data_IF_634598801095
#
_entry.id   IF_634598801095
#
_cell.length_a   1.000
_cell.length_b   1.000
_cell.length_c   1.000
_cell.angle_alpha   90.00
_cell.angle_beta   90.00
_cell.angle_gamma   90.00
#
_symmetry.space_group_name_H-M   'P 1'
#
loop_
_entity.id
_entity.type
_entity.pdbx_description
1 polymer ?
#
# COMPACT_ATOMS: atom_id res chain seq x y z
N UNK A 1 5.31 -7.86 -16.36
CA UNK A 1 5.80 -6.19 -16.29
C UNK A 1 6.95 -6.35 -15.58
N UNK A 2 7.01 -7.23 -14.33
CA UNK A 2 8.64 -6.94 -13.78
C UNK A 2 9.58 -7.96 -14.84
N UNK A 3 9.22 -8.74 -15.42
CA UNK A 3 10.25 -9.54 -16.18
C UNK A 3 10.55 -8.59 -17.22
N UNK A 4 9.59 -7.80 -18.16
CA UNK A 4 10.17 -6.92 -18.76
C UNK A 4 10.89 -6.07 -18.42
N UNK A 5 10.91 -5.89 -17.15
CA UNK A 5 11.62 -4.30 -16.92
C UNK A 5 12.88 -4.71 -16.68
N UNK A 6 13.26 -5.99 -16.69
CA UNK A 6 15.17 -6.31 -16.03
C UNK A 6 15.43 -5.99 -14.81
N UNK A 7 16.41 -4.89 -14.52
CA UNK A 7 17.13 -4.48 -13.39
C UNK A 7 15.99 -3.22 -13.15
N UNK A 8 15.33 -2.59 -13.67
CA UNK A 8 14.77 -1.55 -13.34
C UNK A 8 13.61 -1.88 -12.28
N UNK A 9 13.51 -0.83 -11.63
CA UNK A 9 12.72 -0.86 -9.85
C UNK A 9 11.04 -0.68 -11.01
N UNK A 10 10.13 -1.32 -10.69
CA UNK A 10 8.78 -1.11 -10.39
C UNK A 10 8.08 -0.97 -9.54
N UNK A 11 7.95 0.51 -9.10
CA UNK A 11 6.87 1.06 -8.20
C UNK A 11 5.40 0.63 -8.06
N UNK A 12 4.46 -0.13 -7.40
CA UNK A 12 3.55 -0.55 -7.40
C UNK A 12 2.57 0.69 -6.42
N UNK A 13 1.92 1.46 -6.83
CA UNK A 13 0.95 2.15 -6.00
C UNK A 13 -0.06 1.22 -5.84
N UNK A 14 -0.20 1.65 -4.17
CA UNK A 14 -1.33 0.38 -4.20
C UNK A 14 -2.62 1.07 -4.51
N UNK A 15 -3.89 0.91 -4.29
CA UNK A 15 -5.04 1.15 -3.97
C UNK A 15 -5.78 2.36 -3.81
N UNK A 16 -5.93 3.30 -4.79
CA UNK A 16 -6.35 4.64 -4.44
C UNK A 16 -7.37 5.08 -5.02
N UNK A 17 -8.49 4.55 -3.97
CA UNK A 17 -9.92 4.53 -4.26
C UNK A 17 -10.47 5.34 -3.40
N UNK A 18 -11.82 5.99 -3.38
CA UNK A 18 -12.19 6.76 -2.58
C UNK A 18 -13.91 7.26 -3.06
N UNK A 19 -14.70 7.70 -2.91
CA UNK A 19 -16.07 7.99 -2.67
C UNK A 19 -16.63 8.84 -4.59
N UNK A 20 -15.02 8.68 -5.19
CA UNK A 20 -15.31 9.70 -6.66
C UNK A 20 -15.09 8.26 -7.37
N UNK A 21 -15.05 6.90 -6.66
CA UNK A 21 -15.54 5.74 -7.62
C UNK A 21 -16.61 5.22 -7.30
N UNK A 22 -17.57 5.14 -8.13
CA UNK A 22 -18.66 4.20 -7.44
C UNK A 22 -17.80 2.59 -8.07
N UNK A 23 -17.80 2.11 -7.34
CA UNK A 23 -17.59 0.55 -7.09
C UNK A 23 -18.96 -0.20 -6.22
N UNK A 24 -19.28 -0.81 -7.07
CA UNK A 24 -20.70 -1.44 -6.22
C UNK A 24 -20.51 -2.63 -5.10
N UNK A 25 -19.16 -3.21 -5.00
CA UNK A 25 -19.27 -4.35 -4.36
C UNK A 25 -18.57 -3.49 -2.77
N UNK A 26 -17.89 -2.28 -3.06
CA UNK A 26 -17.26 -1.56 -1.79
C UNK A 26 -17.97 -0.91 -1.28
N UNK A 27 -19.58 -0.49 -0.86
CA UNK A 27 -20.30 0.31 -0.69
C UNK A 27 -19.46 1.53 -0.16
N UNK A 28 -18.73 2.39 -0.68
CA UNK A 28 -18.31 3.61 -0.12
C UNK A 28 -19.24 4.57 -0.03
N UNK A 29 -19.09 5.07 0.54
CA UNK A 29 -20.05 6.52 1.26
C UNK A 29 -19.65 7.42 0.09
N UNK A 30 -20.94 8.18 -0.36
CA UNK A 30 -21.44 9.50 -1.01
C UNK A 30 -20.59 10.98 -0.71
N UNK A 31 -19.39 11.07 -0.68
CA UNK A 31 -19.01 12.67 0.57
C UNK A 31 -19.23 14.13 -0.38
N UNK A 32 -19.73 15.03 0.18
CA UNK A 32 -19.57 16.49 -0.32
C UNK A 32 -17.77 16.79 -0.82
N UNK A 33 -16.99 16.20 -0.21
CA UNK A 33 -15.61 16.35 -0.22
C UNK A 33 -15.28 14.91 -0.92
N UNK A 34 -14.85 14.16 -1.82
CA UNK A 34 -13.92 12.78 -1.76
C UNK A 34 -12.64 13.28 -1.79
N UNK A 35 -11.78 14.31 -2.34
CA UNK A 35 -10.46 14.58 -2.44
C UNK A 35 -10.55 14.72 -0.78
N UNK A 36 -10.78 15.53 0.03
CA UNK A 36 -10.34 15.50 1.65
C UNK A 36 -11.03 14.30 2.49
N UNK A 37 -11.41 13.19 2.10
CA UNK A 37 -12.30 12.19 2.87
C UNK A 37 -12.14 10.97 2.98
N UNK A 38 -12.78 9.85 2.38
CA UNK A 38 -12.83 8.68 2.69
C UNK A 38 -11.91 7.61 1.44
N UNK A 39 -10.90 7.76 1.29
CA UNK A 39 -10.01 7.48 0.32
C UNK A 39 -8.13 6.81 0.80
N UNK A 40 -8.03 5.63 -0.53
CA UNK A 40 -6.75 5.10 -0.12
C UNK A 40 -6.36 4.71 1.22
N UNK A 41 -4.87 4.99 1.75
CA UNK A 41 -5.06 4.73 2.61
C UNK A 41 -6.02 4.65 4.25
N UNK A 42 -6.78 5.51 4.57
CA UNK A 42 -7.33 5.89 5.06
C UNK A 42 -8.81 4.84 5.06
N UNK A 43 -9.07 4.14 3.95
CA UNK A 43 -9.79 2.75 3.99
C UNK A 43 -9.74 1.61 4.18
N UNK A 44 -8.11 1.26 4.09
CA UNK A 44 -7.05 0.10 3.73
C UNK A 44 -7.82 -0.57 4.94
N UNK A 45 -7.78 -0.09 6.80
CA UNK A 45 -8.55 -1.18 7.58
C UNK A 45 -9.81 -1.40 7.37
N UNK A 46 -10.94 -0.80 6.61
CA UNK A 46 -12.47 -1.53 6.78
C UNK A 46 -12.09 -2.68 5.46
N UNK A 47 -11.29 -2.46 4.03
CA UNK A 47 -11.09 -3.20 3.18
C UNK A 47 -9.69 -4.16 3.67
N UNK A 48 -9.33 -4.65 4.74
CA UNK A 48 -8.08 -4.79 4.78
C UNK A 48 -7.55 -6.37 4.55
N UNK A 49 -8.76 -7.01 3.47
CA UNK A 49 -9.25 -8.53 3.26
C UNK A 49 -8.45 -7.73 1.46
N UNK A 50 -8.97 -6.78 0.72
CA UNK A 50 -8.76 -6.68 -0.45
C UNK A 50 -7.13 -5.76 -0.68
N UNK A 51 -6.74 -5.31 0.42
CA UNK A 51 -5.44 -5.08 0.97
C UNK A 51 -4.49 -6.01 1.01
N UNK A 52 -4.65 -6.88 1.79
CA UNK A 52 -3.88 -8.06 1.77
C UNK A 52 -3.76 -8.88 0.64
N UNK A 53 -5.02 -9.05 -0.01
CA UNK A 53 -4.72 -9.64 -1.53
C UNK A 53 -3.95 -8.63 -2.28
N UNK A 54 -4.12 -7.36 -2.51
CA UNK A 54 -3.06 -7.14 -3.59
C UNK A 54 -1.45 -7.00 -3.10
N UNK A 55 -1.26 -7.11 -1.41
CA UNK A 55 0.01 -7.26 -1.24
C UNK A 55 0.46 -8.33 -1.43
N UNK A 56 -0.32 -9.50 -0.82
CA UNK A 56 0.11 -11.06 -1.54
C UNK A 56 0.76 -11.15 -3.01
N UNK A 57 -0.55 -10.34 -3.73
CA UNK A 57 0.45 -10.33 -5.31
C UNK A 57 1.12 -9.81 -5.68
N UNK A 58 2.09 -8.32 -5.22
CA UNK A 58 3.05 -8.23 -5.24
C UNK A 58 4.06 -8.64 -4.30
N UNK A 59 3.90 -9.03 -3.17
CA UNK A 59 5.41 -9.77 -2.70
C UNK A 59 5.67 -11.22 -3.47
N UNK A 60 4.40 -11.97 -4.25
CA UNK A 60 4.31 -12.78 -4.81
C UNK A 60 5.74 -12.33 -6.12
N UNK A 61 5.16 -11.49 -6.74
CA UNK A 61 5.46 -11.06 -7.88
C UNK A 61 7.12 -10.43 -7.78
N UNK A 62 7.79 -9.92 -6.67
CA UNK A 62 8.57 -8.69 -6.30
C UNK A 62 10.01 -10.02 -6.05
N UNK A 63 9.53 -11.74 -5.89
CA UNK A 63 10.26 -12.71 -6.07
C UNK A 63 10.86 -12.90 -7.76
N UNK A 64 10.37 -11.88 -8.66
CA UNK A 64 10.84 -12.25 -10.22
C UNK A 64 11.67 -11.17 -10.74
N UNK A 65 11.38 -10.00 -9.94
CA UNK A 65 12.17 -8.62 -10.04
C UNK A 65 12.13 -7.50 -8.94
N UNK A 66 12.58 -6.37 -9.24
CA UNK A 66 12.72 -4.94 -8.50
C UNK A 66 11.25 -4.61 -8.02
N UNK A 67 11.19 -5.02 -6.99
CA UNK A 67 9.17 -4.37 -7.00
C UNK A 67 9.17 -3.29 -5.49
N UNK A 68 8.62 -2.06 -5.61
CA UNK A 68 8.76 -1.49 -4.36
C UNK A 68 7.11 -1.16 -4.06
N UNK A 69 6.73 -0.64 -2.95
CA UNK A 69 5.60 -0.38 -2.59
C UNK A 69 5.32 0.73 -2.48
N UNK A 70 4.46 1.53 -3.26
CA UNK A 70 3.63 3.27 -2.81
C UNK A 70 2.50 3.52 -2.22
N UNK A 71 2.41 3.99 -1.16
CA UNK A 71 1.48 4.25 -0.21
C UNK A 71 0.66 5.61 -0.46
N UNK A 72 -0.32 5.96 -1.48
CA UNK A 72 -0.72 7.13 -1.33
C UNK A 72 -1.79 7.66 -0.45
N UNK A 73 -1.95 8.64 -0.15
CA UNK A 73 -2.61 9.38 0.78
C UNK A 73 -2.38 9.81 2.45
N UNK A 74 -0.98 9.00 2.27
CA UNK A 74 -0.39 8.54 3.85
C UNK A 74 -0.13 10.57 4.45
N UNK A 75 -1.09 10.44 5.76
CA UNK A 75 -0.77 11.96 6.75
C UNK A 75 -0.37 11.59 8.06
N UNK A 76 0.21 10.48 8.18
CA UNK A 76 0.24 9.75 10.32
C UNK A 76 1.46 8.67 9.85
N UNK A 77 2.06 8.55 10.87
CA UNK A 77 2.52 7.48 11.20
C UNK A 77 2.01 6.20 11.53
N UNK A 78 1.22 6.18 12.43
CA UNK A 78 0.03 5.20 12.57
C UNK A 78 -0.50 4.22 11.36
N UNK A 79 -0.57 5.04 10.32
CA UNK A 79 -1.21 4.36 8.80
C UNK A 79 0.20 3.84 8.23
N UNK A 80 1.34 4.09 8.50
CA UNK A 80 2.79 3.36 8.41
C UNK A 80 3.35 1.94 8.48
N UNK A 81 3.09 2.64 10.01
CA UNK A 81 2.75 0.92 10.94
C UNK A 81 1.86 -0.07 10.73
N UNK A 82 0.54 0.35 10.90
CA UNK A 82 -0.39 -0.37 10.10
C UNK A 82 0.06 -1.46 9.01
N UNK A 83 0.09 -0.25 8.15
CA UNK A 83 0.71 -1.02 6.64
C UNK A 83 1.96 -1.51 6.97
N UNK A 84 3.17 -1.56 7.61
CA UNK A 84 3.91 -2.60 7.64
C UNK A 84 4.01 -3.59 8.46
N UNK A 85 2.43 -3.80 9.34
CA UNK A 85 2.23 -4.92 9.91
C UNK A 85 0.93 -5.30 9.01
N UNK A 86 0.38 -5.04 7.84
CA UNK A 86 -0.46 -6.02 6.69
C UNK A 86 0.59 -6.61 5.81
N UNK A 87 2.17 -6.09 5.49
CA UNK A 87 2.64 -6.62 4.83
C UNK A 87 3.76 -7.80 5.41
N UNK A 88 3.72 -7.57 7.01
CA UNK A 88 4.48 -8.65 7.49
C UNK A 88 3.20 -10.19 7.75
N UNK A 89 1.65 -9.50 8.34
CA UNK A 89 1.00 -10.47 8.22
C UNK A 89 0.27 -11.15 6.39
N UNK A 90 1.12 -10.71 5.31
CA UNK A 90 0.69 -11.08 4.12
C UNK A 90 2.07 -11.90 3.95
N UNK A 91 3.17 -11.81 3.82
CA UNK A 91 4.53 -12.33 4.07
C UNK A 91 4.08 -13.84 4.97
N UNK A 92 3.41 -13.57 6.14
CA UNK A 92 3.18 -15.40 7.28
C UNK A 92 2.32 -15.79 6.72
N UNK A 93 1.35 -15.23 5.69
CA UNK A 93 0.56 -16.17 5.21
C UNK A 93 0.80 -16.91 3.98
N UNK A 94 1.69 -16.09 3.11
CA UNK A 94 2.18 -16.90 1.90
C UNK A 94 3.41 -17.73 2.43
N UNK A 95 4.22 -17.94 3.49
CA UNK A 95 5.10 -18.95 4.33
C UNK A 95 4.26 -19.87 4.31
N UNK A 96 2.97 -20.10 5.06
CA UNK A 96 1.84 -20.82 5.64
C UNK A 96 1.61 -21.32 4.60
N UNK A 97 1.49 -20.81 3.39
CA UNK A 97 0.67 -21.50 2.22
C UNK A 97 1.57 -22.12 1.32
N UNK A 98 2.55 -22.16 1.39
CA UNK A 98 3.99 -22.37 0.80
C UNK A 98 4.26 -21.86 -0.80
N UNK A 99 3.68 -20.32 -0.67
CA UNK A 99 3.59 -19.62 -1.77
C UNK A 99 5.13 -19.41 -2.12
N UNK A 100 6.22 -19.14 -3.59
CA UNK A 100 7.11 -18.44 -3.71
C UNK A 100 6.85 -16.62 -3.04
N UNK A 101 7.25 -16.08 -2.39
CA UNK A 101 7.24 -14.45 -2.58
C UNK A 101 8.85 -13.91 -2.18
N UNK A 102 8.93 -12.31 -1.93
CA UNK A 102 10.18 -11.85 -1.43
C UNK A 102 9.76 -11.63 -0.07
N UNK A 103 10.97 -11.85 0.67
CA UNK A 103 10.57 -11.71 2.39
C UNK A 103 10.44 -10.16 3.04
N UNK A 104 10.80 -9.15 1.98
CA UNK A 104 11.41 -8.50 2.34
C UNK A 104 10.31 -7.41 1.11
N UNK A 105 10.08 -6.02 1.04
CA UNK A 105 9.81 -4.87 0.07
C UNK A 105 10.26 -3.78 0.44
N UNK A 106 10.44 -3.01 -0.41
CA UNK A 106 10.43 -2.01 -0.15
C UNK A 106 9.42 -0.65 -0.16
N UNK A 107 9.25 0.19 0.94
CA UNK A 107 7.92 0.74 1.15
C UNK A 107 8.41 2.52 1.35
N UNK A 108 7.59 3.05 0.16
CA UNK A 108 7.67 4.32 -0.17
C UNK A 108 6.19 4.90 0.14
N UNK A 109 6.19 6.44 0.66
CA UNK A 109 4.67 6.75 0.68
C UNK A 109 4.80 8.25 -0.77
N UNK A 110 3.53 8.30 -1.13
CA UNK A 110 2.97 9.32 -1.96
C UNK A 110 3.34 10.65 -1.04
N UNK A 111 3.97 11.65 -0.84
CA UNK A 111 3.56 12.90 -0.70
C UNK A 111 2.85 13.99 -1.33
N UNK A 112 1.50 13.62 -1.48
CA UNK A 112 0.61 14.65 -1.97
C UNK A 112 -0.81 15.32 -0.91
N UNK A 113 -0.33 14.61 0.70
CA UNK A 113 -1.10 15.93 1.32
C UNK A 113 -0.05 16.64 2.13
N UNK A 114 -0.56 17.79 1.84
CA UNK A 114 -0.26 19.43 3.03
C UNK A 114 -0.90 18.75 4.10
N UNK A 115 0.08 17.46 5.03
CA UNK A 115 0.37 17.87 6.47
C UNK A 115 1.54 18.41 6.53
N UNK A 116 1.43 19.92 7.55
CA UNK A 116 2.35 20.60 7.86
C UNK A 116 3.69 19.56 8.16
N UNK A 117 4.95 19.69 7.39
CA UNK A 117 5.80 18.95 7.84
C UNK A 117 6.33 19.07 8.96
N UNK A 118 5.61 17.71 9.72
CA UNK A 118 5.95 17.43 11.07
C UNK A 118 7.18 16.97 11.55
N UNK A 119 8.01 17.81 11.57
CA UNK A 119 9.50 17.86 11.98
C UNK A 119 10.22 16.43 12.04
N UNK A 120 11.09 16.43 10.28
CA UNK A 120 11.83 15.64 10.02
C UNK A 120 13.38 16.43 11.38
N UNK A 121 13.34 15.10 12.45
CA UNK A 121 14.56 14.87 12.89
C UNK A 121 15.50 13.44 11.66
N UNK A 122 16.31 13.40 11.19
CA UNK A 122 17.16 12.15 10.34
C UNK A 122 17.02 11.40 11.30
N UNK A 123 16.27 10.32 11.25
CA UNK A 123 16.37 9.51 11.52
C UNK A 123 17.69 8.27 10.54
N UNK A 124 18.65 8.23 10.31
CA UNK A 124 19.66 7.80 9.85
C UNK A 124 20.77 7.29 11.04
N UNK A 125 20.54 6.38 11.68
CA UNK A 125 22.12 5.87 12.27
C UNK A 125 21.76 4.60 11.69
#
# INVERSE_FOLDING_TARGET
MLLAAGDKPIIFRTMDIGGDKSIPYLNIPQEENPFLGYRAVRIYPEFAGLFRTQLRAILRAASFGNAQLMIPMVHSLDQILWVKGEIQKAIVELKRDGLRHAETITLGIMVEVPVGVLHHRPLLR
#
